data_IF_244908098976
#
_entry.id   IF_244908098976
#
_cell.length_a   1.000
_cell.length_b   1.000
_cell.length_c   1.000
_cell.angle_alpha   90.00
_cell.angle_beta   90.00
_cell.angle_gamma   90.00
#
_symmetry.space_group_name_H-M   'P 1'
#
loop_
_entity.id
_entity.type
_entity.pdbx_description
1 polymer ?
#
# COMPACT_ATOMS: atom_id res chain seq x y z
N UNK A 1 21.34 12.23 -16.61
CA UNK A 1 21.55 12.85 -15.60
C UNK A 1 22.05 11.29 -14.85
N UNK A 2 23.21 11.64 -14.06
CA UNK A 2 24.22 10.97 -13.31
C UNK A 2 23.45 9.92 -12.00
N UNK A 3 23.67 8.07 -12.82
CA UNK A 3 23.36 7.59 -11.66
C UNK A 3 24.59 7.77 -10.49
N UNK A 4 24.55 8.37 -9.29
CA UNK A 4 25.02 8.45 -8.37
C UNK A 4 25.87 7.43 -7.70
N UNK A 5 26.62 6.91 -7.68
CA UNK A 5 27.45 5.27 -7.55
C UNK A 5 27.47 5.51 -5.60
N UNK A 6 26.24 5.87 -5.45
CA UNK A 6 25.71 5.28 -3.76
C UNK A 6 24.76 4.35 -3.75
N UNK A 7 24.87 3.66 -2.55
CA UNK A 7 24.48 2.72 -2.37
C UNK A 7 22.77 2.12 -2.72
N UNK A 8 22.53 1.42 -3.58
CA UNK A 8 20.96 1.38 -4.13
C UNK A 8 20.02 1.15 -2.94
N UNK A 9 19.83 2.63 -2.24
CA UNK A 9 18.73 2.37 -0.95
C UNK A 9 17.66 2.38 -1.11
N UNK A 10 16.28 1.25 -0.85
CA UNK A 10 15.33 1.42 -0.75
C UNK A 10 14.77 2.02 0.63
N UNK A 11 13.97 3.06 -0.09
CA UNK A 11 14.04 3.87 1.73
C UNK A 11 12.08 3.51 1.92
N UNK A 12 11.55 2.64 1.31
CA UNK A 12 10.05 1.85 1.77
C UNK A 12 9.91 1.14 1.54
N UNK A 13 8.95 0.51 2.63
CA UNK A 13 8.44 -0.74 2.72
C UNK A 13 7.18 -1.43 1.73
N UNK A 14 7.30 -2.81 1.27
CA UNK A 14 6.48 -3.33 0.35
C UNK A 14 5.52 -2.97 0.59
N UNK A 15 4.54 -2.70 0.02
CA UNK A 15 2.90 -3.40 0.18
C UNK A 15 1.88 -3.72 -0.65
N UNK A 16 1.01 -5.15 -0.96
CA UNK A 16 -0.06 -4.82 -1.48
C UNK A 16 -0.63 -4.60 -1.65
N UNK A 17 -1.46 -3.70 -2.13
CA UNK A 17 -3.17 -3.31 -2.60
C UNK A 17 -3.88 -4.38 -2.63
N UNK A 18 -4.99 -4.70 -1.34
CA UNK A 18 -5.54 -5.99 -1.28
C UNK A 18 -7.26 -5.61 -2.32
N UNK A 19 -7.39 -4.09 -1.37
CA UNK A 19 -8.43 -3.53 -2.16
C UNK A 19 -9.45 -2.83 -1.14
N UNK A 20 -10.70 -2.22 -1.45
CA UNK A 20 -11.57 -0.87 -0.39
C UNK A 20 -11.79 -2.00 0.57
N UNK A 21 -12.17 -1.25 1.84
CA UNK A 21 -13.47 -1.57 2.26
C UNK A 21 -14.41 -2.02 2.19
N UNK A 22 -15.05 -3.49 2.50
CA UNK A 22 -16.04 -3.99 1.59
C UNK A 22 -16.87 -4.65 3.22
N UNK A 23 -18.28 -4.44 3.05
CA UNK A 23 -19.14 -4.76 3.93
C UNK A 23 -19.05 -6.51 3.70
N UNK A 24 -18.98 -7.32 5.01
CA UNK A 24 -19.20 -8.35 5.44
C UNK A 24 -20.59 -8.20 6.23
N UNK A 25 -21.80 -8.75 5.55
CA UNK A 25 -22.74 -9.49 5.57
C UNK A 25 -23.75 -9.08 4.80
N UNK A 26 -24.75 -9.57 4.05
CA UNK A 26 -25.83 -9.85 3.44
C UNK A 26 -25.61 -8.95 1.99
N UNK A 27 -25.13 -8.80 1.36
CA UNK A 27 -24.14 -8.12 -0.08
C UNK A 27 -22.54 -8.05 -0.54
N UNK A 28 -22.32 -9.06 -1.02
CA UNK A 28 -20.54 -8.82 -1.43
C UNK A 28 -20.32 -7.50 -2.81
N UNK A 29 -21.62 -6.97 -2.61
CA UNK A 29 -21.77 -5.81 -4.12
C UNK A 29 -21.06 -3.88 -3.71
N UNK A 30 -21.22 -4.05 -2.35
CA UNK A 30 -20.94 -2.52 -1.84
C UNK A 30 -19.48 -2.44 -1.79
N UNK A 31 -18.87 -1.54 -1.99
CA UNK A 31 -17.34 -1.39 -1.90
C UNK A 31 -17.30 0.37 -1.69
N UNK A 32 -16.78 0.32 -0.56
CA UNK A 32 -16.41 1.77 -0.22
C UNK A 32 -15.03 2.52 -0.36
N UNK A 33 -15.02 2.68 -1.64
CA UNK A 33 -13.80 3.50 -2.34
C UNK A 33 -12.94 4.32 -1.71
N UNK A 34 -13.11 5.19 -0.92
CA UNK A 34 -12.51 6.06 -0.10
C UNK A 34 -11.49 5.76 1.21
N UNK A 35 -11.80 4.46 1.22
CA UNK A 35 -10.82 3.12 2.35
C UNK A 35 -10.25 2.35 1.71
N UNK A 36 -9.06 2.39 1.29
CA UNK A 36 -8.21 1.19 0.94
C UNK A 36 -7.59 0.40 2.16
N UNK A 37 -7.52 -1.09 1.84
CA UNK A 37 -6.82 -2.17 2.72
C UNK A 37 -5.38 -2.66 1.53
N UNK A 38 -4.39 -2.44 2.76
CA UNK A 38 -3.31 -2.86 2.63
C UNK A 38 -2.55 -3.35 3.03
N UNK A 39 -1.70 -4.61 2.68
CA UNK A 39 -0.83 -5.51 3.38
C UNK A 39 0.71 -4.86 3.23
N UNK A 40 0.89 -4.30 4.43
CA UNK A 40 2.19 -4.18 4.18
C UNK A 40 3.61 -6.02 4.52
N UNK A 41 4.57 -6.11 3.68
CA UNK A 41 4.91 -6.86 3.62
C UNK A 41 6.10 -7.40 4.98
N UNK A 42 5.60 -8.28 5.71
CA UNK A 42 5.91 -8.79 6.72
C UNK A 42 5.48 -8.77 8.02
N UNK A 43 3.97 -8.26 7.72
CA UNK A 43 3.13 -7.47 9.09
C UNK A 43 2.47 -8.83 9.54
N UNK A 44 2.49 -9.63 10.24
CA UNK A 44 0.94 -11.00 10.54
C UNK A 44 0.46 -9.79 12.13
N UNK A 45 0.78 -9.79 12.65
CA UNK A 45 0.20 -8.90 14.23
C UNK A 45 -0.11 -7.64 13.82
N UNK A 46 -1.16 -7.22 14.38
CA UNK A 46 -1.80 -6.14 15.03
C UNK A 46 -0.91 -5.07 15.45
N UNK A 47 -0.31 -5.34 16.42
CA UNK A 47 0.68 -4.51 17.50
C UNK A 47 1.85 -4.15 16.52
N UNK A 48 2.72 -4.85 15.48
CA UNK A 48 3.27 -4.10 14.56
C UNK A 48 2.86 -2.84 13.85
N UNK A 49 1.48 -2.95 13.33
CA UNK A 49 0.70 -2.27 12.39
C UNK A 49 0.60 -0.86 13.22
N UNK A 50 0.71 -0.26 14.59
CA UNK A 50 0.62 0.45 15.17
C UNK A 50 1.72 1.85 14.40
N UNK A 51 2.86 1.19 14.22
CA UNK A 51 4.16 2.01 13.76
C UNK A 51 4.36 2.44 12.38
N UNK A 52 3.30 1.97 11.82
CA UNK A 52 2.65 2.33 10.45
C UNK A 52 1.88 3.19 10.57
N UNK A 53 1.03 3.45 11.42
CA UNK A 53 -0.04 4.22 11.41
C UNK A 53 0.40 6.17 10.91
N UNK A 54 -0.47 6.62 10.07
CA UNK A 54 0.11 8.35 10.47
C UNK A 54 1.14 7.94 8.95
N UNK A 55 1.18 7.14 8.55
CA UNK A 55 2.98 6.97 7.70
C UNK A 55 1.84 7.24 6.30
N UNK A 56 2.73 8.51 5.39
CA UNK A 56 2.12 8.50 3.55
C UNK A 56 2.56 6.93 2.90
N UNK A 57 1.92 6.82 2.20
CA UNK A 57 1.69 5.72 0.55
C UNK A 57 1.46 6.97 -0.55
N UNK A 58 2.58 5.54 -1.06
CA UNK A 58 3.07 6.08 -2.71
C UNK A 58 2.26 4.50 -3.52
N UNK A 59 1.66 5.19 -4.42
CA UNK A 59 1.58 4.18 -5.72
C UNK A 59 2.10 4.53 -6.91
N UNK A 60 2.62 3.83 -7.06
CA UNK A 60 3.55 4.12 -8.77
C UNK A 60 2.95 3.42 -10.08
N UNK A 61 2.82 3.98 -10.80
CA UNK A 61 2.15 3.02 -12.15
C UNK A 61 2.95 4.09 -13.20
N UNK A 62 3.46 3.04 -14.33
CA UNK A 62 3.58 3.25 -15.50
C UNK A 62 2.33 3.40 -16.53
N UNK A 63 1.78 4.84 -17.02
CA UNK A 63 1.08 4.88 -18.28
C UNK A 63 1.61 4.43 -19.42
N UNK A 64 1.07 4.08 -20.59
CA UNK A 64 1.46 4.56 -21.93
C UNK A 64 0.70 5.99 -22.13
N UNK A 65 1.85 7.25 -22.49
CA UNK A 65 1.75 8.03 -23.48
C UNK A 65 0.97 8.17 -24.67
N UNK A 66 0.04 8.16 -25.27
CA UNK A 66 -0.67 8.47 -26.58
C UNK A 66 -0.16 8.88 -27.53
#
# INVERSE_FOLDING_TARGET
MVASSGQPTRLYVKGIFLGYKRWVCFGLRNQYAHTALVKIQGLTDKKDVDFYLGKKIAYIYKAKAL
#
